data_IF_054772199525
#
_entry.id   IF_054772199525
#
_cell.length_a   1.000
_cell.length_b   1.000
_cell.length_c   1.000
_cell.angle_alpha   90.00
_cell.angle_beta   90.00
_cell.angle_gamma   90.00
#
_symmetry.space_group_name_H-M   'P 1'
#
loop_
_entity.id
_entity.type
_entity.pdbx_description
1 polymer ?
#
# COMPACT_ATOMS: atom_id res chain seq x y z
N UNK A 1 -24.10 -9.29 31.83
CA UNK A 1 -23.51 -7.66 31.48
C UNK A 1 -23.10 -7.10 30.25
N UNK A 2 -23.94 -6.26 30.14
CA UNK A 2 -24.53 -5.81 28.77
C UNK A 2 -23.34 -4.39 28.37
N UNK A 3 -22.72 -5.34 27.09
CA UNK A 3 -21.82 -3.90 27.14
C UNK A 3 -22.18 -2.68 27.10
N UNK A 4 -21.73 -1.70 27.60
CA UNK A 4 -22.54 0.06 27.32
C UNK A 4 -22.47 0.39 25.54
N UNK A 5 -23.02 0.92 25.26
CA UNK A 5 -23.20 1.28 23.70
C UNK A 5 -22.72 2.18 23.49
N UNK A 6 -21.43 3.22 24.31
CA UNK A 6 -19.98 3.29 23.95
C UNK A 6 -19.12 2.65 23.47
N UNK A 7 -19.26 1.61 23.86
CA UNK A 7 -18.15 0.61 23.13
C UNK A 7 -17.80 0.20 21.76
N UNK A 8 -18.97 0.12 21.38
CA UNK A 8 -19.41 -0.33 20.18
C UNK A 8 -18.89 0.75 18.93
N UNK A 9 -18.78 2.19 19.20
CA UNK A 9 -18.55 3.38 18.35
C UNK A 9 -16.97 3.26 18.04
N UNK A 10 -16.58 2.81 19.61
CA UNK A 10 -14.78 3.09 19.98
C UNK A 10 -13.76 1.86 18.82
N UNK A 11 -14.25 1.24 18.73
CA UNK A 11 -14.49 -0.05 18.07
C UNK A 11 -13.97 -0.61 15.89
N UNK A 12 -14.41 0.77 15.75
CA UNK A 12 -14.41 0.89 14.37
C UNK A 12 -12.87 0.97 13.85
N UNK A 13 -12.09 -0.16 13.12
CA UNK A 13 -10.94 -0.50 12.81
C UNK A 13 -9.65 -0.38 13.74
N UNK A 14 -10.23 -1.00 14.67
CA UNK A 14 -9.05 -1.68 15.38
C UNK A 14 -8.90 -3.11 15.69
N UNK A 15 -7.70 -4.01 15.83
CA UNK A 15 -7.83 -5.07 15.71
C UNK A 15 -6.85 -5.87 16.57
N UNK A 16 -6.13 -7.21 17.09
CA UNK A 16 -6.08 -7.84 18.26
C UNK A 16 -5.13 -8.68 17.13
N UNK A 17 -4.95 -9.47 16.43
CA UNK A 17 -4.38 -10.26 15.90
C UNK A 17 -3.96 -9.78 14.32
N UNK A 18 -2.67 -9.71 13.84
CA UNK A 18 -1.70 -9.63 12.46
C UNK A 18 -1.81 -11.07 12.10
N UNK A 19 -2.01 -11.66 10.78
CA UNK A 19 -1.33 -12.63 10.74
C UNK A 19 -0.21 -12.10 9.24
N UNK A 20 0.89 -12.74 8.58
CA UNK A 20 1.90 -11.74 8.17
C UNK A 20 2.11 -13.39 7.06
N UNK A 21 2.24 -12.86 6.06
CA UNK A 21 2.48 -14.17 4.50
C UNK A 21 4.21 -13.18 4.23
N UNK A 22 4.81 -14.00 3.94
CA UNK A 22 6.13 -13.52 3.62
C UNK A 22 6.18 -13.54 2.64
N UNK A 23 5.67 -14.08 0.95
CA UNK A 23 5.92 -14.08 0.11
C UNK A 23 4.78 -13.95 -0.84
N UNK A 24 4.59 -13.47 -1.93
CA UNK A 24 3.53 -12.71 -2.74
C UNK A 24 2.88 -14.22 -3.53
N UNK A 25 3.78 -15.45 -3.87
CA UNK A 25 3.22 -16.59 -3.96
C UNK A 25 2.45 -17.47 -3.03
N UNK A 26 2.89 -17.44 -1.96
CA UNK A 26 2.15 -17.82 -0.28
C UNK A 26 0.88 -17.05 -0.67
N UNK A 27 0.67 -15.54 -0.48
CA UNK A 27 -0.55 -14.72 -0.21
C UNK A 27 -1.58 -15.39 -1.10
N UNK A 28 -1.00 -15.76 -2.88
CA UNK A 28 -1.85 -16.15 -3.67
C UNK A 28 -2.80 -17.29 -3.29
N UNK A 29 -2.08 -18.82 -2.68
CA UNK A 29 -2.13 -19.87 -2.23
C UNK A 29 -3.16 -19.22 -0.75
N UNK A 30 -2.95 -18.82 -0.24
CA UNK A 30 -3.68 -18.68 0.83
C UNK A 30 -5.58 -18.27 0.16
N UNK A 31 -5.68 -16.92 -0.69
CA UNK A 31 -6.79 -16.67 -0.93
C UNK A 31 -7.56 -17.39 -2.28
N UNK A 32 -6.62 -19.12 -2.82
CA UNK A 32 -6.71 -19.85 -3.55
C UNK A 32 -8.18 -21.12 -3.46
N UNK A 33 -9.14 -20.66 -3.64
CA UNK A 33 -10.27 -21.54 -3.48
C UNK A 33 -9.74 -22.74 -3.42
N UNK A 34 -9.15 -23.27 -5.13
CA UNK A 34 -8.60 -24.47 -5.50
C UNK A 34 -7.08 -24.80 -5.15
N UNK A 35 -6.38 -24.45 -4.09
CA UNK A 35 -5.19 -24.76 -3.51
C UNK A 35 -5.26 -26.27 -3.01
N UNK A 36 -4.29 -26.58 -3.16
CA UNK A 36 -3.93 -27.93 -2.91
C UNK A 36 -3.15 -27.68 -1.21
N UNK A 37 -3.33 -29.42 -1.08
CA UNK A 37 -2.73 -29.83 0.75
C UNK A 37 -1.22 -29.61 0.46
N UNK A 38 -0.22 -29.75 -0.96
CA UNK A 38 0.91 -29.56 -0.90
C UNK A 38 1.19 -27.88 -1.17
N UNK A 39 0.26 -27.25 -1.65
CA UNK A 39 0.39 -25.80 -1.64
C UNK A 39 0.35 -25.32 -0.46
N UNK A 40 -0.75 -25.67 0.66
CA UNK A 40 -1.27 -25.03 1.89
C UNK A 40 0.78 -25.61 2.49
N UNK A 41 1.29 -26.75 2.21
CA UNK A 41 2.46 -26.89 2.84
C UNK A 41 3.64 -26.33 2.48
N UNK A 42 3.85 -24.88 1.41
CA UNK A 42 4.63 -24.42 1.02
C UNK A 42 4.43 -23.03 2.14
N UNK A 43 3.09 -22.48 2.43
CA UNK A 43 2.43 -21.16 3.20
C UNK A 43 3.18 -21.00 4.80
N UNK A 44 4.22 -20.04 4.94
CA UNK A 44 4.93 -20.26 5.51
C UNK A 44 4.17 -18.68 5.91
N UNK A 45 3.70 -18.89 7.75
CA UNK A 45 3.06 -17.41 7.91
C UNK A 45 3.84 -17.44 9.87
N UNK A 46 3.54 -15.80 10.35
CA UNK A 46 3.60 -15.07 11.40
C UNK A 46 2.28 -14.41 12.17
N UNK A 47 1.84 -14.80 13.33
CA UNK A 47 1.00 -14.56 13.77
C UNK A 47 1.57 -13.25 14.97
N UNK A 48 1.09 -12.25 14.73
CA UNK A 48 0.77 -11.33 15.81
C UNK A 48 0.31 -11.21 16.81
N UNK A 49 0.04 -11.29 18.24
CA UNK A 49 -1.57 -11.00 18.82
C UNK A 49 -1.22 -10.15 19.87
N UNK A 50 -1.24 -8.84 19.71
CA UNK A 50 -0.78 -7.68 20.90
C UNK A 50 -1.75 -8.10 21.82
N UNK A 51 -2.61 -8.86 22.45
CA UNK A 51 -2.75 -9.34 23.89
C UNK A 51 -1.98 -10.08 24.47
N UNK A 52 -1.04 -10.40 24.17
CA UNK A 52 0.32 -11.35 24.38
C UNK A 52 1.37 -10.51 25.33
N UNK A 53 1.42 -9.26 24.18
CA UNK A 53 1.78 -7.86 24.67
C UNK A 53 1.41 -7.25 25.67
N UNK A 54 1.95 -7.77 26.57
CA UNK A 54 1.16 -7.11 28.10
C UNK A 54 2.31 -6.03 28.74
N UNK A 55 3.54 -6.23 28.68
CA UNK A 55 4.46 -5.47 29.30
C UNK A 55 4.41 -4.08 28.31
N UNK A 56 4.34 -4.00 27.13
CA UNK A 56 4.26 -3.17 26.08
C UNK A 56 3.28 -2.29 25.90
N UNK A 57 2.03 -2.85 26.14
CA UNK A 57 0.29 -2.95 26.24
C UNK A 57 -0.03 -3.41 27.33
N UNK A 58 -0.18 -2.18 28.93
CA UNK A 58 -0.35 -2.43 29.62
C UNK A 58 -2.08 -2.73 29.61
N UNK A 59 -2.66 -2.03 29.03
CA UNK A 59 -4.08 -1.70 29.07
C UNK A 59 -4.88 -2.34 27.84
N UNK A 60 -6.02 -2.20 28.06
CA UNK A 60 -6.79 -3.08 26.97
C UNK A 60 -7.41 -2.37 26.08
N UNK A 61 -7.07 -0.69 25.99
CA UNK A 61 -7.34 0.02 24.91
C UNK A 61 -5.14 -0.01 24.02
N UNK A 62 -4.28 -0.33 24.99
CA UNK A 62 -3.24 -0.62 24.39
C UNK A 62 -3.27 -1.99 23.82
N UNK A 63 -3.79 -2.86 24.07
CA UNK A 63 -4.41 -4.11 23.60
C UNK A 63 -5.11 -3.89 22.09
N UNK A 64 -5.05 -3.21 21.19
CA UNK A 64 -5.62 -2.23 19.83
C UNK A 64 -4.49 -2.39 19.06
N UNK A 65 -4.35 -2.94 17.76
CA UNK A 65 -3.96 -2.18 16.49
C UNK A 65 -4.82 -1.18 16.00
N UNK A 66 -4.20 -0.15 15.54
CA UNK A 66 -5.18 0.46 14.61
C UNK A 66 -4.51 0.47 13.00
N UNK A 67 -3.27 0.13 13.20
CA UNK A 67 -2.47 0.43 11.94
C UNK A 67 -1.41 -0.49 12.13
N UNK A 68 -0.84 -1.08 11.09
CA UNK A 68 0.01 -1.99 10.97
C UNK A 68 0.99 -1.92 9.84
N UNK A 69 2.36 -2.24 9.74
CA UNK A 69 2.73 -2.38 8.78
C UNK A 69 4.40 -2.91 9.40
N UNK A 70 5.52 -3.51 8.62
CA UNK A 70 6.50 -4.53 8.79
C UNK A 70 7.59 -3.49 8.20
N UNK A 71 8.74 -3.40 8.91
CA UNK A 71 10.16 -2.90 8.51
C UNK A 71 10.81 -4.22 8.40
N UNK A 72 12.32 -4.20 7.63
CA UNK A 72 13.22 -5.04 7.93
C UNK A 72 14.78 -4.47 7.24
N UNK A 73 15.65 -5.35 8.06
CA UNK A 73 16.82 -4.85 7.71
C UNK A 73 17.55 -6.17 7.23
N UNK A 74 18.51 -5.65 6.12
CA UNK A 74 19.40 -6.97 5.22
C UNK A 74 20.95 -6.83 6.98
N UNK A 75 20.67 -8.29 7.43
CA UNK A 75 21.78 -8.84 8.12
C UNK A 75 22.63 -9.56 7.31
N UNK A 76 23.70 -9.73 7.72
CA UNK A 76 24.84 -10.18 7.09
C UNK A 76 25.25 -11.60 8.03
N UNK A 77 25.34 -12.09 7.90
CA UNK A 77 25.46 -13.69 9.30
C UNK A 77 27.18 -13.99 8.98
N UNK A 78 27.88 -14.37 7.99
CA UNK A 78 28.95 -14.37 7.25
C UNK A 78 29.29 -13.37 5.87
N UNK A 79 30.41 -13.81 5.32
CA UNK A 79 31.13 -13.11 3.78
C UNK A 79 29.99 -13.56 2.83
N UNK A 80 28.87 -14.67 2.72
CA UNK A 80 28.20 -15.67 2.18
C UNK A 80 26.69 -15.53 2.24
N UNK A 81 26.39 -15.11 3.49
CA UNK A 81 24.91 -15.40 3.92
C UNK A 81 24.20 -14.15 4.37
N UNK A 82 23.57 -13.37 3.84
CA UNK A 82 22.69 -12.99 4.39
C UNK A 82 21.16 -13.27 4.63
N UNK A 83 20.70 -12.77 5.56
CA UNK A 83 19.10 -12.59 5.68
C UNK A 83 18.47 -11.69 5.91
N UNK A 84 17.28 -11.69 5.80
CA UNK A 84 15.97 -10.34 6.55
C UNK A 84 15.95 -10.25 7.93
N UNK A 85 16.13 -9.31 8.30
CA UNK A 85 15.77 -9.21 9.80
C UNK A 85 14.29 -8.37 10.29
N UNK A 86 13.01 -8.95 10.33
CA UNK A 86 11.90 -8.40 10.91
C UNK A 86 11.42 -7.58 11.70
N UNK A 87 10.76 -6.37 11.82
CA UNK A 87 9.85 -6.05 12.93
C UNK A 87 8.08 -5.74 12.50
N UNK A 88 7.52 -6.08 13.06
CA UNK A 88 6.29 -5.36 12.91
C UNK A 88 5.85 -3.79 13.85
N UNK A 89 5.60 -2.69 12.62
CA UNK A 89 5.56 -1.53 13.34
C UNK A 89 4.28 -1.40 13.35
N UNK A 90 3.53 -0.98 14.57
CA UNK A 90 2.14 -0.71 14.55
C UNK A 90 1.67 0.37 15.73
N UNK A 91 0.73 0.87 15.31
CA UNK A 91 0.15 1.93 15.94
C UNK A 91 -0.92 1.38 17.07
N UNK A 92 -1.21 1.25 18.17
CA UNK A 92 -1.83 0.99 19.47
C UNK A 92 -3.08 1.50 19.57
N UNK A 93 -4.00 1.00 20.47
CA UNK A 93 -5.07 1.98 20.73
C UNK A 93 -5.18 3.56 21.56
N UNK A 94 -3.93 3.58 21.65
CA UNK A 94 -3.45 4.88 23.10
C UNK A 94 -2.64 5.74 21.81
N UNK A 95 -2.78 5.61 20.64
CA UNK A 95 -2.15 6.40 19.24
C UNK A 95 -0.32 6.39 19.37
N UNK A 96 0.14 5.03 20.12
CA UNK A 96 1.73 5.20 19.88
C UNK A 96 2.25 4.67 19.03
N UNK A 97 3.22 4.87 18.52
CA UNK A 97 4.13 3.87 17.53
C UNK A 97 4.99 3.12 18.31
N UNK A 98 4.31 1.70 18.33
CA UNK A 98 5.26 0.51 18.57
C UNK A 98 6.02 -0.31 18.09
N UNK A 99 7.34 -1.30 18.13
CA UNK A 99 7.71 -2.27 17.51
C UNK A 99 7.38 -3.59 17.75
N UNK A 100 7.39 -4.53 17.19
CA UNK A 100 7.94 -6.18 17.80
C UNK A 100 8.84 -6.68 16.99
N UNK A 101 9.63 -7.37 17.40
CA UNK A 101 10.37 -8.35 16.84
C UNK A 101 9.54 -9.86 16.44
N UNK A 102 10.17 -9.75 15.16
CA UNK A 102 10.07 -10.90 13.97
C UNK A 102 10.58 -11.58 13.95
N UNK A 103 10.43 -13.36 14.53
CA UNK A 103 11.41 -14.04 13.70
C UNK A 103 10.69 -15.17 12.90
N UNK A 104 11.29 -15.05 11.63
CA UNK A 104 10.29 -15.86 10.79
C UNK A 104 10.64 -17.38 10.43
N UNK A 105 10.00 -18.24 10.57
CA UNK A 105 10.06 -19.67 10.22
C UNK A 105 11.73 -19.83 9.63
N UNK A 106 11.72 -19.18 8.48
CA UNK A 106 12.70 -19.53 7.49
C UNK A 106 14.79 -19.24 8.43
N UNK A 107 14.05 -18.53 9.61
CA UNK A 107 15.46 -17.67 10.57
C UNK A 107 15.37 -18.11 12.07
N UNK A 108 15.54 -19.56 11.82
CA UNK A 108 15.09 -20.58 13.11
C UNK A 108 16.62 -20.94 14.03
N UNK A 109 17.66 -20.36 13.31
CA UNK A 109 18.90 -20.89 13.66
C UNK A 109 19.17 -19.69 15.12
N UNK A 110 20.16 -19.91 16.21
CA UNK A 110 20.67 -18.94 16.82
C UNK A 110 21.17 -17.69 16.82
N UNK A 111 22.15 -18.20 15.31
CA UNK A 111 22.68 -16.91 14.93
C UNK A 111 21.68 -15.96 14.05
N UNK A 112 20.93 -16.08 13.45
CA UNK A 112 19.41 -15.26 13.19
C UNK A 112 19.07 -15.03 14.21
N UNK A 113 18.26 -15.48 15.34
CA UNK A 113 17.71 -14.79 16.31
C UNK A 113 18.67 -14.21 16.93
N UNK A 114 19.61 -14.10 17.33
CA UNK A 114 20.81 -13.46 17.69
C UNK A 114 20.70 -12.22 17.35
N UNK A 115 21.13 -12.57 15.90
CA UNK A 115 21.27 -10.68 14.87
C UNK A 115 19.98 -10.02 14.96
N UNK A 116 19.01 -10.62 14.41
CA UNK A 116 17.52 -9.97 14.84
C UNK A 116 17.59 -9.07 15.91
N UNK A 117 17.66 -10.02 16.93
CA UNK A 117 17.50 -9.04 18.47
C UNK A 117 18.61 -8.47 18.36
N UNK A 118 19.68 -8.08 18.01
CA UNK A 118 20.58 -7.13 18.09
C UNK A 118 20.63 -5.88 17.04
N UNK A 119 19.75 -5.86 15.98
CA UNK A 119 19.38 -5.32 15.28
C UNK A 119 18.00 -4.29 15.82
N UNK A 120 17.05 -5.47 16.10
CA UNK A 120 16.18 -4.79 17.14
C UNK A 120 15.72 -3.70 18.23
N UNK A 121 16.99 -4.01 18.67
CA UNK A 121 17.56 -3.15 20.07
C UNK A 121 18.03 -1.80 19.28
N UNK A 122 18.47 -1.67 18.06
CA UNK A 122 19.06 -0.23 17.32
C UNK A 122 17.43 0.60 17.47
N UNK A 123 16.60 0.11 17.09
CA UNK A 123 15.48 0.60 16.74
C UNK A 123 14.89 1.94 18.02
N UNK A 124 15.04 2.76 17.57
CA UNK A 124 14.33 4.05 18.42
C UNK A 124 12.94 4.53 17.80
N UNK A 125 11.98 4.61 18.73
CA UNK A 125 10.83 4.76 18.33
C UNK A 125 10.33 6.51 18.75
N UNK A 126 9.55 7.13 18.25
CA UNK A 126 9.62 8.42 18.69
C UNK A 126 8.85 8.16 20.33
N UNK A 127 8.76 9.30 20.97
CA UNK A 127 8.18 9.43 22.40
C UNK A 127 6.77 9.29 22.42
N UNK A 128 6.44 8.76 23.55
CA UNK A 128 5.26 7.67 23.98
C UNK A 128 4.17 8.74 23.44
N UNK A 129 4.54 10.27 24.26
CA UNK A 129 3.39 11.48 24.12
C UNK A 129 3.20 12.04 22.55
N UNK A 130 3.79 11.63 21.61
CA UNK A 130 3.27 11.70 20.27
C UNK A 130 2.32 10.56 19.49
N UNK A 131 1.29 11.15 19.25
CA UNK A 131 0.31 10.28 18.77
C UNK A 131 -0.18 10.03 16.98
N UNK A 132 0.35 8.83 16.92
CA UNK A 132 -0.09 8.84 14.94
C UNK A 132 -1.65 7.98 14.83
N UNK A 133 -1.55 8.26 13.73
CA UNK A 133 -3.09 7.75 12.87
C UNK A 133 -2.74 7.29 11.94
N UNK A 134 -1.47 7.33 11.34
CA UNK A 134 -1.25 6.17 10.00
C UNK A 134 0.52 5.79 10.35
N UNK A 135 0.36 4.26 10.04
CA UNK A 135 1.79 4.20 9.35
C UNK A 135 2.09 3.53 8.23
N UNK A 136 2.85 3.46 7.32
CA UNK A 136 3.39 2.41 6.38
C UNK A 136 4.84 2.59 6.26
N UNK A 137 5.54 1.54 5.23
CA UNK A 137 6.65 0.97 4.94
C UNK A 137 6.92 0.23 3.48
N UNK A 138 7.68 0.46 3.03
CA UNK A 138 8.85 -0.47 1.85
C UNK A 138 9.72 -1.28 2.29
N UNK A 139 9.68 -1.46 3.64
CA UNK A 139 10.25 -2.10 4.47
C UNK A 139 11.50 -1.73 5.30
N UNK A 140 12.24 -1.36 4.16
CA UNK A 140 13.72 -0.91 4.50
C UNK A 140 13.67 1.21 4.84
N UNK A 141 12.69 1.69 4.46
CA UNK A 141 12.05 2.86 4.64
C UNK A 141 10.53 3.18 4.88
N UNK A 142 10.63 3.74 6.04
CA UNK A 142 8.83 3.52 6.67
C UNK A 142 8.41 5.18 6.77
N UNK A 143 6.80 5.55 7.10
CA UNK A 143 6.73 6.75 7.13
C UNK A 143 5.31 6.98 8.16
N UNK A 144 5.26 8.08 9.40
CA UNK A 144 4.57 7.74 9.77
C UNK A 144 3.86 8.96 10.37
N UNK A 145 2.33 8.87 10.35
CA UNK A 145 1.64 10.38 10.35
C UNK A 145 1.02 10.90 11.83
N UNK A 146 1.45 11.48 12.50
CA UNK A 146 0.50 12.39 13.48
C UNK A 146 -0.46 12.63 13.30
N UNK A 147 -1.33 12.54 14.88
CA UNK A 147 -2.72 13.75 14.75
C UNK A 147 -2.76 15.16 14.06
N UNK A 148 -1.75 15.76 14.49
CA UNK A 148 -1.48 17.06 14.56
C UNK A 148 -0.45 17.06 12.59
N UNK A 149 -0.93 15.83 11.97
CA UNK A 149 -0.49 16.00 10.83
C UNK A 149 0.82 16.18 9.82
N UNK A 150 1.93 16.04 10.93
CA UNK A 150 3.23 16.02 10.68
C UNK A 150 3.78 14.19 10.13
N UNK A 151 4.96 14.28 9.58
CA UNK A 151 5.18 12.95 9.16
C UNK A 151 6.59 12.92 9.83
N UNK A 152 6.87 11.71 10.50
CA UNK A 152 8.23 11.21 10.70
C UNK A 152 8.71 9.84 9.73
N UNK A 153 9.64 10.25 9.57
CA UNK A 153 10.48 8.94 9.14
C UNK A 153 11.62 8.23 9.39
N UNK A 154 11.67 7.02 9.30
CA UNK A 154 12.94 5.71 9.04
C UNK A 154 13.37 5.56 7.98
N UNK A 155 14.38 5.24 8.04
CA UNK A 155 15.41 4.61 6.28
C UNK A 155 15.52 5.49 5.56
N UNK A 156 15.44 6.93 5.63
CA UNK A 156 15.68 7.96 4.47
C UNK A 156 15.78 9.48 5.10
N UNK A 157 17.26 9.91 5.28
CA UNK A 157 17.68 10.98 5.19
C UNK A 157 16.53 12.50 4.35
N UNK A 158 16.74 13.28 5.06
CA UNK A 158 15.83 14.73 4.19
C UNK A 158 15.87 15.11 2.73
N UNK A 159 17.26 14.53 2.51
CA UNK A 159 17.83 14.74 0.62
C UNK A 159 17.04 13.51 0.01
N UNK A 160 16.50 12.68 0.68
CA UNK A 160 15.63 11.29 0.19
C UNK A 160 16.90 10.50 -0.15
N UNK A 161 18.14 10.37 0.40
CA UNK A 161 19.14 9.21 0.18
C UNK A 161 18.47 8.67 1.38
N UNK A 162 19.08 7.00 1.12
CA UNK A 162 19.40 6.10 2.43
C UNK A 162 20.01 6.76 3.58
N UNK A 163 19.18 6.24 4.79
CA UNK A 163 20.32 6.57 5.96
C UNK A 163 20.55 5.11 6.52
N UNK A 164 21.65 5.10 6.00
CA UNK A 164 22.45 3.86 6.37
C UNK A 164 23.45 3.91 7.87
N UNK A 165 22.54 3.20 8.37
CA UNK A 165 22.61 2.69 9.87
C UNK A 165 21.91 2.96 10.68
N UNK A 166 20.86 4.15 10.86
CA UNK A 166 20.24 4.51 11.67
C UNK A 166 18.93 4.06 11.62
N UNK A 167 18.50 3.10 12.96
CA UNK A 167 16.96 2.88 12.76
C UNK A 167 16.16 3.79 13.96
N UNK A 168 16.51 4.86 13.24
CA UNK A 168 15.87 6.62 14.41
C UNK A 168 14.61 6.41 13.77
N UNK A 169 13.69 6.61 14.22
CA UNK A 169 12.13 7.40 13.73
C UNK A 169 12.56 9.33 14.26
N UNK A 170 12.62 9.59 12.93
CA UNK A 170 13.06 11.15 13.06
C UNK A 170 11.97 11.92 12.62
N UNK A 171 11.26 13.21 12.73
CA UNK A 171 10.51 14.27 12.42
C UNK A 171 11.30 14.87 10.93
N UNK A 172 9.97 14.57 10.18
CA UNK A 172 10.60 14.35 8.54
C UNK A 172 10.70 16.08 8.31
N UNK A 173 11.81 17.02 8.03
CA UNK A 173 11.83 18.35 7.83
C UNK A 173 10.70 19.14 6.88
N UNK A 174 10.71 17.98 5.56
CA UNK A 174 10.07 18.44 5.01
C UNK A 174 8.07 18.96 5.12
N UNK A 175 7.94 17.74 5.79
CA UNK A 175 6.70 17.29 6.83
C UNK A 175 6.20 17.83 8.28
N UNK A 176 6.51 19.06 8.06
CA UNK A 176 6.83 19.17 9.71
C UNK A 176 6.24 20.88 9.89
N UNK A 177 5.59 21.43 9.14
CA UNK A 177 4.72 22.67 9.68
C UNK A 177 3.97 22.39 11.26
N UNK A 178 4.17 23.71 11.65
CA UNK A 178 4.01 23.82 13.24
C UNK A 178 2.52 23.72 13.05
N UNK A 179 1.34 23.80 12.33
CA UNK A 179 0.25 23.94 12.36
C UNK A 179 -0.72 22.69 11.51
N UNK A 180 0.64 21.86 11.14
CA UNK A 180 0.23 20.35 10.10
C UNK A 180 -0.74 21.12 8.85
N UNK A 181 0.00 21.89 8.59
CA UNK A 181 -0.12 22.44 6.79
C UNK A 181 0.72 22.19 5.79
N UNK A 182 1.09 21.46 5.00
CA UNK A 182 2.58 21.17 4.85
C UNK A 182 2.38 22.38 3.52
N UNK A 183 3.58 23.07 3.20
CA UNK A 183 3.25 23.95 2.08
C UNK A 183 3.69 23.54 0.53
N UNK A 184 3.39 23.93 -0.48
CA UNK A 184 2.71 23.43 -1.61
C UNK A 184 2.59 24.56 -2.65
N UNK A 185 2.97 24.19 -3.89
CA UNK A 185 2.59 25.48 -4.72
C UNK A 185 0.99 25.79 -5.11
N UNK A 186 0.68 25.26 -4.32
CA UNK A 186 -1.20 25.35 -4.26
C UNK A 186 -1.61 25.66 -3.00
N UNK A 187 -0.30 26.25 -2.45
CA UNK A 187 -1.14 26.25 -0.96
C UNK A 187 -0.66 25.35 0.39
N UNK A 188 -1.03 25.88 1.44
CA UNK A 188 -0.77 24.91 2.57
C UNK A 188 -2.16 24.06 2.58
N UNK A 189 -1.70 23.05 2.79
CA UNK A 189 -2.51 21.70 3.40
C UNK A 189 -2.18 20.37 4.10
N UNK A 190 -3.14 19.96 4.55
CA UNK A 190 -3.12 18.88 5.26
C UNK A 190 -2.35 17.44 4.03
N UNK A 191 -1.80 16.35 4.88
CA UNK A 191 -1.52 15.11 4.11
C UNK A 191 -3.01 14.58 3.92
N UNK A 192 -3.06 13.77 3.00
CA UNK A 192 -4.37 12.93 2.22
C UNK A 192 -3.87 11.66 2.57
N UNK A 193 -2.62 11.44 1.75
CA UNK A 193 -2.21 9.57 1.65
C UNK A 193 -1.06 9.64 1.56
N UNK A 194 -0.09 9.02 1.95
CA UNK A 194 0.61 8.62 1.43
C UNK A 194 1.70 7.32 1.15
N UNK A 195 1.97 6.68 -0.13
CA UNK A 195 2.19 5.63 -0.11
C UNK A 195 3.64 5.39 -0.65
N UNK A 196 4.13 3.99 -1.19
CA UNK A 196 5.61 3.87 -1.44
C UNK A 196 5.35 3.50 -2.80
N UNK A 197 6.50 3.35 -3.48
CA UNK A 197 6.83 2.77 -5.14
C UNK A 197 8.03 2.34 -4.68
N UNK A 198 8.37 1.16 -4.42
CA UNK A 198 10.10 0.48 -4.10
C UNK A 198 10.69 1.45 -3.12
N UNK A 199 11.34 1.90 -3.54
CA UNK A 199 12.59 3.64 -2.73
C UNK A 199 11.95 4.78 -2.78
N UNK A 200 10.58 5.15 -3.22
CA UNK A 200 10.57 6.44 -3.21
C UNK A 200 9.11 6.72 -2.42
N UNK A 201 8.89 7.32 -1.95
CA UNK A 201 7.41 7.78 -1.17
C UNK A 201 6.68 8.89 -2.19
N UNK A 202 5.62 8.57 -2.27
CA UNK A 202 4.29 9.53 -2.67
C UNK A 202 3.57 9.73 -1.78
N UNK A 203 3.68 11.26 -1.79
CA UNK A 203 2.60 11.77 -0.93
C UNK A 203 1.53 12.70 -1.23
N UNK A 204 -0.02 12.57 -1.16
CA UNK A 204 -0.77 13.82 -1.68
C UNK A 204 -1.58 14.41 -0.31
N UNK A 205 -1.58 15.25 -0.99
CA UNK A 205 -2.35 16.49 0.03
C UNK A 205 -3.73 16.62 -0.21
N UNK A 206 -4.37 16.91 0.52
CA UNK A 206 -5.91 17.82 0.14
C UNK A 206 -5.91 18.60 -0.67
N UNK A 207 -5.53 19.32 -1.06
CA UNK A 207 -5.15 20.56 -2.13
C UNK A 207 -4.70 20.12 -3.23
N UNK A 208 -4.35 18.81 -3.23
CA UNK A 208 -4.40 17.83 -4.67
C UNK A 208 -2.88 17.94 -4.69
N UNK A 209 -1.50 18.53 -4.42
CA UNK A 209 -0.37 18.16 -4.38
C UNK A 209 0.28 17.44 -4.11
N UNK A 210 1.33 17.12 -5.04
CA UNK A 210 1.68 15.60 -4.79
C UNK A 210 3.26 15.89 -4.43
N UNK A 211 3.53 15.36 -3.71
CA UNK A 211 5.37 15.40 -3.62
C UNK A 211 5.91 14.03 -3.94
N UNK A 212 7.24 13.59 -4.59
CA UNK A 212 7.43 12.37 -4.16
C UNK A 212 9.01 12.75 -3.89
N UNK A 213 9.32 11.96 -3.14
CA UNK A 213 10.71 11.99 -2.12
C UNK A 213 11.53 10.41 -1.99
N UNK A 214 12.92 10.20 -2.26
CA UNK A 214 13.49 9.08 -2.90
C UNK A 214 14.06 8.95 -3.75
N UNK A 215 14.29 7.52 -4.29
CA UNK A 215 14.61 7.40 -5.79
C UNK A 215 13.68 8.30 -6.78
N UNK A 216 14.02 9.27 -7.89
CA UNK A 216 13.68 10.04 -9.00
C UNK A 216 13.32 9.54 -9.97
N UNK A 217 14.16 8.16 -10.59
CA UNK A 217 14.56 8.16 -11.99
C UNK A 217 13.48 8.09 -12.98
N UNK A 218 12.50 7.62 -12.59
CA UNK A 218 11.18 7.49 -13.51
C UNK A 218 10.53 9.06 -13.88
N UNK A 219 11.23 9.99 -13.24
CA UNK A 219 10.70 11.47 -13.05
C UNK A 219 11.94 11.94 -14.49
N UNK A 220 13.11 11.06 -14.24
CA UNK A 220 14.15 12.09 -14.85
C UNK A 220 13.66 12.04 -16.49
N UNK A 221 12.09 11.88 -17.31
CA UNK A 221 12.01 12.54 -18.56
C UNK A 221 11.38 14.06 -18.19
N UNK A 222 11.82 14.72 -17.29
CA UNK A 222 11.91 15.76 -16.82
C UNK A 222 12.86 16.52 -17.13
N UNK A 223 13.21 17.42 -17.13
CA UNK A 223 14.80 18.67 -17.13
C UNK A 223 14.55 18.75 -15.19
N UNK A 224 16.04 18.46 -15.24
CA UNK A 224 16.51 18.75 -13.87
C UNK A 224 16.03 18.10 -12.80
N UNK A 225 15.61 16.86 -13.15
CA UNK A 225 15.37 16.00 -11.67
C UNK A 225 16.56 15.55 -11.34
N UNK A 226 16.82 15.26 -10.05
CA UNK A 226 18.15 14.86 -9.55
C UNK A 226 17.78 13.22 -9.26
N UNK A 227 18.93 12.28 -8.72
CA UNK A 227 18.10 10.88 -9.54
C UNK A 227 17.65 10.32 -8.29
N UNK A 228 17.90 11.24 -6.95
CA UNK A 228 17.68 11.01 -5.51
C UNK A 228 17.31 12.42 -4.62
N UNK A 229 16.29 12.67 -4.59
CA UNK A 229 15.84 13.39 -3.93
C UNK A 229 14.28 14.04 -3.23
N UNK A 230 13.57 15.23 -3.47
CA UNK A 230 12.41 15.41 -3.24
C UNK A 230 11.83 16.81 -3.92
N UNK A 231 10.66 16.54 -4.46
CA UNK A 231 10.47 17.36 -5.36
C UNK A 231 8.69 17.03 -5.31
N UNK A 232 8.06 18.05 -5.56
CA UNK A 232 6.51 18.30 -5.93
C UNK A 232 6.25 18.06 -7.60
N UNK A 233 5.38 17.50 -7.94
CA UNK A 233 5.19 16.87 -9.35
C UNK A 233 4.35 17.85 -10.00
N UNK A 234 3.45 18.50 -8.73
CA UNK A 234 2.36 19.34 -9.10
C UNK A 234 2.76 20.89 -9.31
N UNK A 235 4.39 21.25 -9.29
CA UNK A 235 4.95 22.33 -9.19
C UNK A 235 4.70 22.85 -10.92
N UNK A 236 3.76 23.49 -11.41
CA UNK A 236 3.49 24.06 -12.60
C UNK A 236 4.97 24.58 -13.18
N UNK A 237 5.60 25.31 -12.83
CA UNK A 237 6.37 26.12 -12.83
C UNK A 237 7.65 24.92 -13.57
N UNK A 238 7.73 24.08 -12.66
CA UNK A 238 9.14 23.18 -13.36
C UNK A 238 8.99 21.68 -13.89
N UNK A 239 7.14 21.28 -13.64
CA UNK A 239 6.99 19.95 -14.33
C UNK A 239 6.04 20.56 -15.21
N UNK A 240 6.05 20.23 -16.99
CA UNK A 240 5.00 19.86 -17.79
C UNK A 240 4.66 18.81 -17.57
N UNK A 241 3.19 18.51 -17.78
CA UNK A 241 2.59 17.25 -18.30
C UNK A 241 3.26 16.73 -20.06
N UNK A 242 3.57 15.55 -20.10
CA UNK A 242 3.51 14.48 -21.25
C UNK A 242 2.48 13.77 -21.06
N UNK A 243 1.69 13.74 -21.92
CA UNK A 243 0.57 13.14 -22.14
C UNK A 243 0.24 12.50 -23.34
N UNK A 244 0.16 11.22 -23.87
CA UNK A 244 -0.13 10.35 -25.00
C UNK A 244 -1.76 10.64 -25.30
N UNK A 245 -2.22 11.35 -26.01
CA UNK A 245 -3.11 11.41 -27.03
C UNK A 245 -4.20 10.45 -27.35
N UNK A 246 -3.38 9.48 -27.80
CA UNK A 246 -4.30 7.99 -27.86
C UNK A 246 -5.10 7.46 -26.37
N UNK A 247 -4.25 7.49 -25.54
CA UNK A 247 -4.90 7.08 -23.81
C UNK A 247 -5.51 8.43 -23.61
N UNK A 248 -5.35 9.24 -23.46
CA UNK A 248 -6.25 10.79 -23.16
C UNK A 248 -7.22 10.51 -23.86
N UNK A 249 -7.38 10.58 -25.02
CA UNK A 249 -8.59 10.85 -26.30
C UNK A 249 -8.97 12.39 -25.67
N UNK A 250 -10.67 13.07 -25.56
CA UNK A 250 -10.84 14.40 -25.92
C UNK A 250 -10.69 15.22 -24.58
N UNK A 251 -9.81 14.10 -22.86
CA UNK A 251 -9.93 15.26 -22.13
C UNK A 251 -8.75 16.32 -21.95
N UNK A 252 -9.04 17.32 -21.47
CA UNK A 252 -8.76 18.17 -21.32
C UNK A 252 -6.88 19.07 -21.41
N UNK A 253 -6.71 19.78 -21.86
CA UNK A 253 -5.18 19.55 -21.99
C UNK A 253 -3.93 19.77 -21.18
N UNK A 254 -2.95 19.70 -21.05
CA UNK A 254 -1.76 19.87 -20.38
C UNK A 254 -2.10 21.23 -19.49
N UNK A 255 -2.59 22.04 -20.03
CA UNK A 255 -2.80 23.48 -19.28
C UNK A 255 -3.58 23.77 -17.67
N UNK A 256 -2.57 23.01 -17.19
CA UNK A 256 -3.49 23.50 -15.62
C UNK A 256 -2.19 23.67 -14.21
N UNK A 257 -2.84 24.00 -13.48
CA UNK A 257 -2.16 23.95 -12.10
C UNK A 257 -1.68 23.09 -11.44
N UNK A 258 -1.48 22.09 -11.76
CA UNK A 258 -1.11 20.76 -11.33
C UNK A 258 0.29 19.71 -12.06
N UNK A 259 1.42 20.71 -12.19
CA UNK A 259 2.40 20.31 -12.86
C UNK A 259 2.16 19.03 -14.24
N UNK A 260 2.98 17.93 -13.24
CA UNK A 260 2.61 16.51 -14.42
C UNK A 260 1.39 16.25 -14.61
N UNK A 261 0.50 16.94 -13.66
CA UNK A 261 -0.82 16.57 -13.83
C UNK A 261 -1.89 16.93 -14.46
N UNK A 262 -1.66 18.49 -15.06
CA UNK A 262 -1.95 19.75 -15.63
C UNK A 262 -3.60 19.93 -15.06
N UNK A 263 -4.77 19.41 -15.79
CA UNK A 263 -5.77 20.21 -14.42
C UNK A 263 -6.56 19.29 -13.53
N UNK A 264 -5.55 17.73 -13.19
CA UNK A 264 -6.25 16.90 -12.83
C UNK A 264 -5.77 16.85 -11.22
N UNK A 265 -6.73 16.91 -10.39
CA UNK A 265 -7.07 17.06 -8.87
C UNK A 265 -6.87 15.76 -8.03
N UNK A 266 -5.41 15.38 -8.20
CA UNK A 266 -5.19 13.76 -7.76
C UNK A 266 -5.39 13.78 -6.00
N UNK A 267 -6.28 12.47 -6.11
CA UNK A 267 -6.54 12.16 -4.67
C UNK A 267 -6.34 11.23 -3.58
N UNK A 268 -5.85 10.08 -4.64
CA UNK A 268 -5.39 8.44 -4.77
C UNK A 268 -4.28 8.27 -5.58
N UNK A 269 -3.09 7.03 -4.75
CA UNK A 269 -2.29 6.44 -5.77
C UNK A 269 -1.83 5.54 -5.08
N UNK A 270 -2.00 4.46 -6.64
CA UNK A 270 -2.16 2.94 -5.87
C UNK A 270 -0.97 2.25 -6.67
N UNK A 271 0.23 1.83 -5.87
CA UNK A 271 1.81 1.59 -5.82
C UNK A 271 2.34 0.44 -7.27
N UNK A 272 1.13 -0.60 -7.49
CA UNK A 272 1.72 -1.71 -8.17
C UNK A 272 0.98 -1.90 -9.57
N UNK A 273 0.36 -0.56 -9.51
CA UNK A 273 -0.74 -0.18 -10.82
C UNK A 273 -0.21 1.41 -11.45
N UNK A 274 1.00 1.86 -10.82
CA UNK A 274 1.54 3.08 -11.07
C UNK A 274 0.92 3.87 -11.24
N UNK A 275 -0.35 4.20 -10.72
CA UNK A 275 -1.46 5.01 -11.08
C UNK A 275 -1.91 5.72 -9.86
N UNK A 276 -3.01 6.90 -10.36
CA UNK A 276 -2.93 7.85 -10.09
C UNK A 276 -4.37 8.02 -10.18
N UNK A 277 -5.64 8.45 -8.87
CA UNK A 277 -6.53 8.88 -9.22
C UNK A 277 -7.10 9.85 -8.70
N UNK A 278 -8.18 10.68 -9.72
CA UNK A 278 -8.43 12.23 -9.67
C UNK A 278 -9.55 11.81 -8.38
N UNK A 279 -10.39 13.51 -7.96
CA UNK A 279 -11.18 13.91 -7.57
C UNK A 279 -12.87 13.45 -8.26
N UNK A 280 -12.44 13.06 -9.61
CA UNK A 280 -13.45 12.92 -11.05
C UNK A 280 -13.38 11.23 -10.79
N UNK A 281 -12.40 10.89 -10.20
CA UNK A 281 -12.16 9.33 -11.05
C UNK A 281 -11.62 8.94 -11.84
N UNK A 282 -10.98 9.94 -12.58
CA UNK A 282 -9.80 9.77 -13.56
C UNK A 282 -8.71 8.95 -13.18
N UNK A 283 -8.42 7.77 -14.17
CA UNK A 283 -7.15 7.02 -14.04
C UNK A 283 -5.65 8.16 -14.44
N UNK A 284 -5.17 8.29 -14.42
CA UNK A 284 -3.61 8.86 -14.57
C UNK A 284 -2.71 7.71 -14.37
N UNK A 285 -1.93 6.96 -15.48
CA UNK A 285 -1.23 6.10 -15.50
C UNK A 285 0.06 6.25 -15.71
N UNK A 286 1.40 5.23 -15.49
CA UNK A 286 2.16 5.56 -15.93
C UNK A 286 2.38 5.04 -17.29
N UNK A 287 2.63 5.57 -18.68
CA UNK A 287 2.77 4.45 -19.64
C UNK A 287 3.78 5.13 -20.28
N UNK A 288 4.20 4.64 -21.58
CA UNK A 288 5.65 5.16 -22.11
C UNK A 288 5.72 4.80 -23.39
N UNK A 289 6.65 5.85 -24.30
CA UNK A 289 6.80 6.00 -25.80
C UNK A 289 7.82 5.62 -25.95
N UNK A 290 8.37 3.98 -26.98
CA UNK A 290 9.51 4.10 -27.50
C UNK A 290 10.11 5.23 -28.61
N UNK A 291 11.45 6.02 -28.04
CA UNK A 291 11.89 6.90 -28.88
C UNK A 291 13.30 6.87 -29.35
N UNK A 292 13.76 6.48 -30.75
CA UNK A 292 15.01 5.79 -31.04
C UNK A 292 15.55 4.85 -29.67
N UNK A 293 14.81 3.76 -29.27
CA UNK A 293 15.36 2.54 -28.50
C UNK A 293 15.63 3.36 -26.80
N UNK A 294 14.82 4.37 -26.70
CA UNK A 294 15.09 5.01 -25.52
C UNK A 294 13.39 4.84 -24.95
N UNK A 295 13.29 4.46 -23.71
CA UNK A 295 11.79 4.70 -23.43
C UNK A 295 11.85 5.81 -22.84
N UNK A 296 10.58 6.59 -23.12
CA UNK A 296 10.18 7.59 -22.35
C UNK A 296 8.92 7.71 -22.01
N UNK A 297 8.94 7.50 -19.99
CA UNK A 297 7.58 7.32 -19.45
C UNK A 297 7.18 8.66 -18.86
N UNK A 298 5.82 8.75 -19.30
CA UNK A 298 4.94 10.01 -19.28
C UNK A 298 3.55 9.39 -18.39
N UNK A 299 3.32 10.54 -17.60
CA UNK A 299 2.00 9.73 -16.91
C UNK A 299 0.88 10.46 -17.43
N UNK A 300 -0.19 9.93 -17.83
CA UNK A 300 -1.47 10.09 -18.90
C UNK A 300 -2.83 9.75 -18.30
N UNK A 301 -3.79 10.75 -18.22
CA UNK A 301 -4.60 10.39 -17.91
C UNK A 301 -5.79 9.52 -18.98
N UNK A 302 -6.52 8.37 -18.35
CA UNK A 302 -7.46 7.81 -19.14
C UNK A 302 -8.75 8.19 -19.97
N UNK A 303 -8.61 8.15 -20.99
CA UNK A 303 -10.21 8.10 -21.35
C UNK A 303 -11.25 7.74 -20.41
N UNK A 304 -11.93 8.43 -19.76
CA UNK A 304 -13.01 7.85 -18.82
C UNK A 304 -14.06 6.74 -20.16
N UNK A 305 -14.63 6.93 -21.27
CA UNK A 305 -14.55 5.95 -22.92
C UNK A 305 -13.88 5.20 -22.37
N UNK A 306 -12.79 4.61 -22.22
CA UNK A 306 -12.44 3.42 -21.37
C UNK A 306 -13.47 2.36 -20.52
N UNK A 307 -13.63 3.26 -20.23
CA UNK A 307 -14.31 2.82 -18.86
C UNK A 307 -15.78 2.89 -18.57
N UNK A 308 -16.79 3.25 -19.94
CA UNK A 308 -17.87 3.41 -20.15
C UNK A 308 -18.39 4.41 -19.45
N UNK A 309 -17.30 5.88 -19.36
CA UNK A 309 -17.87 7.21 -18.96
C UNK A 309 -17.88 7.19 -17.36
N UNK A 310 -17.45 5.91 -16.81
CA UNK A 310 -17.72 5.53 -15.60
C UNK A 310 -16.51 5.94 -14.35
N UNK A 311 -16.82 6.38 -13.12
CA UNK A 311 -15.62 6.68 -12.37
C UNK A 311 -14.62 5.27 -11.86
N UNK A 312 -13.46 5.17 -11.91
CA UNK A 312 -12.68 4.57 -11.20
C UNK A 312 -12.46 4.58 -9.79
N UNK A 313 -13.23 4.09 -8.70
CA UNK A 313 -13.22 4.17 -7.60
C UNK A 313 -11.99 2.94 -6.88
N UNK A 314 -11.61 2.13 -7.92
CA UNK A 314 -10.58 1.08 -7.48
C UNK A 314 -9.66 0.60 -7.89
N UNK A 315 -8.37 0.25 -8.09
CA UNK A 315 -7.34 -0.48 -8.83
C UNK A 315 -6.51 -1.24 -8.09
N UNK A 316 -6.00 -2.40 -8.78
CA UNK A 316 -5.45 -3.63 -8.27
C UNK A 316 -4.41 -4.50 -9.34
N UNK A 317 -3.14 -4.24 -8.99
CA UNK A 317 -2.22 -4.86 -10.20
C UNK A 317 -1.75 -5.46 -9.64
N UNK A 318 -1.48 -7.03 -9.88
CA UNK A 318 -0.51 -7.50 -9.79
C UNK A 318 0.06 -9.23 -10.90
N UNK A 319 -0.78 -9.78 -11.31
CA UNK A 319 -0.63 -10.60 -12.17
C UNK A 319 -1.51 -9.87 -13.71
N UNK A 320 -1.97 -9.38 -13.52
CA UNK A 320 -3.42 -8.22 -14.47
C UNK A 320 -3.19 -6.94 -13.85
N UNK A 321 -4.11 -6.13 -14.29
CA UNK A 321 -4.73 -5.23 -13.62
C UNK A 321 -6.47 -5.19 -13.52
N UNK A 322 -6.75 -4.63 -12.51
CA UNK A 322 -8.40 -4.93 -12.34
C UNK A 322 -8.86 -2.92 -12.18
N UNK A 323 -9.46 -2.98 -12.60
CA UNK A 323 -10.15 -1.16 -12.75
C UNK A 323 -11.79 -1.21 -12.44
N UNK A 324 -12.03 -1.39 -11.05
CA UNK A 324 -13.42 -0.84 -10.45
C UNK A 324 -13.73 0.00 -10.35
N UNK A 325 -15.19 0.61 -11.28
CA UNK A 325 -16.28 1.21 -11.67
C UNK A 325 -16.90 1.94 -10.31
N UNK A 326 -17.45 2.65 -10.46
CA UNK A 326 -18.42 3.27 -9.18
C UNK A 326 -19.54 2.41 -9.24
N UNK A 327 -19.85 1.58 -10.17
CA UNK A 327 -21.29 1.00 -10.40
C UNK A 327 -20.93 -0.77 -9.82
N UNK A 328 -19.40 -0.42 -9.78
CA UNK A 328 -19.16 -1.94 -9.19
C UNK A 328 -18.50 -3.00 -10.78
N UNK A 329 -18.73 -2.06 -11.79
CA UNK A 329 -17.83 -2.74 -12.77
C UNK A 329 -16.86 -3.30 -12.55
N UNK A 330 -15.80 -4.56 -12.55
CA UNK A 330 -14.49 -4.46 -13.16
C UNK A 330 -14.08 -4.99 -14.37
N UNK A 331 -13.21 -4.22 -14.83
CA UNK A 331 -12.35 -4.45 -16.06
C UNK A 331 -11.20 -5.15 -16.10
N UNK A 332 -10.80 -5.84 -16.56
CA UNK A 332 -9.33 -6.72 -16.49
C UNK A 332 -8.99 -6.60 -17.78
N UNK A 333 -7.87 -6.38 -17.76
CA UNK A 333 -6.05 -6.20 -18.42
C UNK A 333 -5.34 -7.17 -18.13
N UNK A 334 -4.75 -7.25 -19.20
CA UNK A 334 -2.97 -8.49 -18.94
C UNK A 334 -2.09 -7.36 -18.33
N UNK A 335 -2.04 -6.07 -18.40
CA UNK A 335 -1.04 -5.14 -16.91
C UNK A 335 0.84 -5.21 -18.12
N UNK A 336 0.98 -6.17 -18.85
CA UNK A 336 2.49 -6.92 -19.06
C UNK A 336 3.03 -5.86 -20.06
N UNK A 337 2.34 -4.60 -20.42
CA UNK A 337 2.85 -3.98 -21.13
C UNK A 337 2.44 -2.28 -21.08
N UNK A 338 2.88 -1.84 -20.28
CA UNK A 338 2.66 -0.20 -20.75
C UNK A 338 3.33 0.94 -21.82
N UNK A 339 3.58 0.19 -22.87
CA UNK A 339 3.89 0.99 -24.26
C UNK A 339 2.04 1.22 -24.77
N UNK A 340 1.93 2.12 -25.00
CA UNK A 340 0.88 3.07 -24.79
C UNK A 340 0.01 2.77 -26.43
N UNK A 341 0.40 2.28 -27.27
CA UNK A 341 -0.71 1.38 -28.11
C UNK A 341 -0.97 0.30 -27.59
N UNK A 342 -0.05 -0.68 -27.29
CA UNK A 342 -0.58 -1.85 -26.61
C UNK A 342 -1.53 -1.61 -25.50
N UNK A 343 -1.31 -0.75 -24.76
CA UNK A 343 -1.79 -0.66 -23.27
C UNK A 343 -3.34 0.02 -23.56
N UNK A 344 -3.12 0.82 -24.99
CA UNK A 344 -4.88 1.52 -25.50
C UNK A 344 -5.38 0.43 -25.83
N UNK A 345 -4.60 -0.38 -26.69
CA UNK A 345 -5.76 -1.40 -27.19
C UNK A 345 -6.23 -2.73 -26.44
N UNK A 346 -5.60 -2.71 -24.86
CA UNK A 346 -6.02 -3.78 -24.26
C UNK A 346 -6.85 -3.32 -23.40
N UNK A 347 -7.18 -1.66 -22.94
CA UNK A 347 -8.53 -1.12 -22.62
C UNK A 347 -9.42 -0.78 -23.53
N UNK A 348 -9.41 -0.90 -24.50
CA UNK A 348 -10.36 -0.75 -25.80
C UNK A 348 -11.06 -2.39 -25.88
N UNK A 349 -10.51 -3.06 -25.70
CA UNK A 349 -10.56 -4.80 -25.80
C UNK A 349 -10.03 -5.30 -24.26
N UNK A 350 -10.50 -4.93 -23.21
CA UNK A 350 -9.97 -5.91 -22.02
C UNK A 350 -10.43 -7.62 -22.01
N UNK A 351 -9.53 -8.11 -21.20
CA UNK A 351 -9.49 -9.23 -21.34
C UNK A 351 -11.01 -9.31 -20.75
N UNK A 352 -11.67 -8.85 -19.76
CA UNK A 352 -13.01 -9.34 -19.22
C UNK A 352 -13.47 -7.98 -18.38
N UNK A 353 -15.30 -8.04 -18.90
CA UNK A 353 -16.11 -7.40 -18.25
C UNK A 353 -16.78 -8.03 -17.45
N UNK A 354 -16.78 -7.52 -16.08
CA UNK A 354 -17.75 -8.31 -15.35
C UNK A 354 -18.45 -7.31 -14.45
N UNK A 355 -19.81 -7.71 -13.81
CA UNK A 355 -20.28 -7.14 -12.05
C UNK A 355 -19.47 -7.81 -10.93
N UNK A 356 -19.13 -7.18 -9.84
CA UNK A 356 -18.58 -7.88 -8.77
C UNK A 356 -20.00 -8.78 -8.22
N UNK A 357 -19.98 -9.57 -7.65
CA UNK A 357 -21.12 -9.75 -7.18
C UNK A 357 -21.60 -9.29 -5.29
N UNK A 358 -21.51 -8.16 -5.12
CA UNK A 358 -22.08 -7.50 -4.25
C UNK A 358 -21.91 -5.91 -4.77
N UNK A 359 -22.80 -5.14 -3.73
CA UNK A 359 -22.83 -3.36 -3.77
C UNK A 359 -21.41 -3.35 -3.44
N UNK A 360 -20.57 -1.89 -4.52
CA UNK A 360 -19.87 -1.73 -4.71
C UNK A 360 -18.68 -0.97 -3.05
N UNK A 361 -19.96 -0.57 -2.20
CA UNK A 361 -20.05 0.08 -1.03
C UNK A 361 -19.42 -1.38 -0.03
N UNK A 362 -19.72 -2.48 -0.22
CA UNK A 362 -19.00 -3.46 0.88
C UNK A 362 -17.74 -4.02 0.28
N UNK A 363 -16.86 -3.65 -1.43
CA UNK A 363 -15.79 -4.12 -1.42
C UNK A 363 -15.04 -3.05 -0.33
N UNK A 364 -14.07 -3.82 0.48
CA UNK A 364 -13.04 -3.43 0.95
C UNK A 364 -11.84 -3.05 0.70
N UNK A 365 -10.94 -3.86 -0.34
CA UNK A 365 -9.86 -4.08 -1.20
C UNK A 365 -9.81 -5.05 -1.90
N UNK A 366 -9.43 -5.62 -2.82
CA UNK A 366 -8.85 -6.45 -4.13
C UNK A 366 -7.66 -6.25 -3.63
N UNK A 367 -7.63 -8.19 -3.64
CA UNK A 367 -6.72 -8.59 -2.67
C UNK A 367 -5.30 -8.90 -4.05
N UNK A 368 -5.47 -9.71 -4.89
CA UNK A 368 -5.04 -10.44 -5.87
C UNK A 368 -6.30 -10.70 -7.27
N UNK A 369 -5.26 -9.82 -8.60
CA UNK A 369 -5.59 -10.64 -9.74
C UNK A 369 -4.57 -11.78 -10.42
N UNK A 370 -5.13 -12.98 -10.63
CA UNK A 370 -4.12 -14.03 -11.53
C UNK A 370 -5.01 -14.11 -12.87
N UNK A 371 -4.71 -14.63 -13.44
CA UNK A 371 -5.05 -15.00 -14.67
C UNK A 371 -6.94 -15.74 -15.20
N UNK A 372 -6.66 -16.51 -14.38
CA UNK A 372 -8.08 -17.02 -13.83
C UNK A 372 -9.35 -16.81 -13.08
N UNK A 373 -9.00 -15.47 -12.09
CA UNK A 373 -9.93 -14.82 -11.35
C UNK A 373 -9.29 -13.79 -10.62
N UNK A 374 -9.98 -12.93 -9.89
CA UNK A 374 -9.56 -12.13 -8.64
C UNK A 374 -9.97 -12.17 -7.52
N UNK A 375 -9.34 -12.07 -6.53
CA UNK A 375 -9.96 -11.74 -5.59
C UNK A 375 -10.33 -10.67 -4.46
N UNK A 376 -11.31 -10.52 -3.60
CA UNK A 376 -11.94 -9.31 -3.06
C UNK A 376 -11.67 -9.60 -1.81
N UNK A 377 -11.58 -8.38 -0.77
CA UNK A 377 -11.97 -8.83 1.08
C UNK A 377 -13.42 -8.23 0.42
N UNK A 378 -14.25 -8.46 1.35
CA UNK A 378 -15.54 -7.78 1.13
C UNK A 378 -15.61 -7.15 3.25
N UNK A 379 -16.52 -5.57 2.94
CA UNK A 379 -16.17 -5.46 5.03
C UNK A 379 -16.97 -6.44 5.33
N UNK A 380 -17.55 -6.98 5.51
CA UNK A 380 -18.28 -8.54 6.20
C UNK A 380 -17.29 -9.36 6.56
N UNK A 381 -16.12 -9.35 6.28
CA UNK A 381 -14.63 -10.07 6.14
C UNK A 381 -14.64 -10.93 5.43
N UNK A 382 -15.24 -11.64 4.72
CA UNK A 382 -15.09 -12.63 4.03
C UNK A 382 -14.22 -12.53 2.67
N UNK A 383 -12.89 -13.33 2.28
CA UNK A 383 -12.66 -12.98 0.73
C UNK A 383 -13.04 -13.81 0.14
N UNK A 384 -13.23 -13.43 -1.30
CA UNK A 384 -14.25 -13.91 -2.81
C UNK A 384 -13.69 -13.90 -3.62
N UNK A 385 -13.40 -15.13 -4.35
CA UNK A 385 -12.67 -15.51 -5.48
C UNK A 385 -13.46 -15.69 -6.32
N UNK A 386 -13.52 -14.92 -7.25
CA UNK A 386 -14.10 -14.33 -8.87
C UNK A 386 -14.01 -14.78 -9.95
N UNK A 387 -14.35 -15.77 -10.82
CA UNK A 387 -13.49 -16.36 -11.86
C UNK A 387 -14.01 -15.87 -12.87
N UNK A 388 -13.26 -15.42 -13.71
CA UNK A 388 -13.16 -14.47 -14.76
C UNK A 388 -14.18 -15.48 -16.12
N UNK A 389 -14.14 -16.64 -16.21
CA UNK A 389 -14.73 -17.60 -17.11
C UNK A 389 -15.95 -17.70 -16.91
N UNK A 390 -16.55 -17.91 -16.24
CA UNK A 390 -17.76 -18.39 -15.57
C UNK A 390 -18.87 -17.17 -14.70
N UNK A 391 -17.87 -15.95 -14.16
CA UNK A 391 -18.33 -15.25 -13.41
C UNK A 391 -18.54 -16.17 -11.73
N UNK A 392 -18.50 -17.27 -11.89
CA UNK A 392 -18.54 -17.99 -10.01
C UNK A 392 -17.84 -17.35 -9.36
N UNK A 393 -18.73 -17.45 -7.92
CA UNK A 393 -17.96 -16.96 -6.90
C UNK A 393 -17.70 -18.05 -5.80
N UNK A 394 -16.44 -18.01 -5.00
CA UNK A 394 -16.19 -18.83 -4.13
C UNK A 394 -15.96 -18.20 -2.98
N UNK A 395 -16.18 -18.37 -1.62
CA UNK A 395 -15.70 -17.89 -0.43
C UNK A 395 -14.27 -18.58 -0.38
N UNK A 396 -13.45 -17.57 -0.21
CA UNK A 396 -11.82 -18.48 0.38
C UNK A 396 -11.39 -18.33 1.38
N UNK A 397 -12.45 -17.80 2.37
CA UNK A 397 -11.92 -16.98 3.96
C UNK A 397 -11.48 -18.20 4.94
N UNK A 398 -11.56 -20.03 4.18
CA UNK A 398 -11.50 -20.64 5.10
C UNK A 398 -9.87 -20.80 5.45
N UNK A 399 -9.53 -20.69 4.35
CA UNK A 399 -7.63 -21.27 4.75
C UNK A 399 -6.91 -19.70 5.82
N UNK A 400 -7.34 -18.52 5.20
CA UNK A 400 -7.19 -17.70 6.00
C UNK A 400 -7.45 -17.63 7.64
N UNK A 401 -8.83 -18.31 7.80
CA UNK A 401 -9.56 -18.60 9.11
C UNK A 401 -8.89 -19.56 9.93
N UNK A 402 -7.99 -20.64 9.44
CA UNK A 402 -7.63 -21.78 9.86
C UNK A 402 -6.38 -21.20 10.21
N UNK A 403 -5.69 -20.51 9.48
CA UNK A 403 -4.08 -20.04 9.67
C UNK A 403 -4.25 -19.41 10.50
N UNK A 404 -4.88 -18.24 11.40
CA UNK A 404 -5.05 -17.43 12.17
C UNK A 404 -5.42 -18.06 13.59
N UNK A 405 -6.50 -19.28 13.16
CA UNK A 405 -6.65 -20.21 14.43
C UNK A 405 -5.80 -21.13 14.85
N UNK A 406 -4.48 -21.20 13.90
CA UNK A 406 -3.63 -22.48 14.29
C UNK A 406 -3.28 -22.09 16.33
N UNK A 407 -3.26 -21.44 16.73
CA UNK A 407 -3.03 -21.66 18.02
C UNK A 407 -3.61 -21.62 19.01
N UNK A 408 -5.58 -21.67 18.69
CA UNK A 408 -7.28 -22.11 19.00
C UNK A 408 -7.61 -20.75 19.43
N UNK A 409 -6.68 -19.66 19.19
CA UNK A 409 -6.99 -17.99 19.54
C UNK A 409 -7.56 -17.50 18.58
N UNK A 410 -7.97 -17.99 17.84
CA UNK A 410 -8.23 -17.32 16.42
C UNK A 410 -10.04 -17.30 15.88
N UNK A 411 -10.41 -18.59 16.83
CA UNK A 411 -11.84 -18.55 16.08
C UNK A 411 -12.99 -17.50 16.40
N UNK A 412 -13.73 -17.70 15.08
CA UNK A 412 -14.51 -16.37 15.16
C UNK A 412 -14.50 -15.41 14.22
N UNK A 413 -13.19 -14.73 14.60
CA UNK A 413 -11.95 -13.59 14.17
C UNK A 413 -12.51 -12.99 12.82
N UNK A 414 -13.10 -12.11 12.41
CA UNK A 414 -12.95 -11.50 11.06
C UNK A 414 -12.24 -10.58 10.38
N UNK A 415 -11.74 -10.91 9.18
CA UNK A 415 -10.86 -10.14 8.78
C UNK A 415 -11.15 -8.75 8.32
N UNK A 416 -10.54 -7.68 8.77
CA UNK A 416 -10.79 -6.39 8.51
C UNK A 416 -10.31 -5.20 7.91
N UNK A 417 -8.94 -5.83 7.30
CA UNK A 417 -7.98 -5.15 6.37
C UNK A 417 -7.09 -6.04 5.80
N UNK A 418 -6.41 -6.09 4.77
CA UNK A 418 -5.61 -6.73 4.03
C UNK A 418 -5.12 -5.62 3.32
N UNK A 419 -3.26 -5.93 4.07
CA UNK A 419 -2.16 -4.76 3.66
C UNK A 419 -1.13 -5.31 3.11
N UNK A 420 -0.32 -4.21 2.61
CA UNK A 420 0.72 -5.24 2.09
C UNK A 420 2.33 -3.99 2.32
N UNK A 421 3.39 -4.76 2.57
CA UNK A 421 4.37 -3.87 3.35
C UNK A 421 5.85 -4.67 2.71
N UNK A 422 6.63 -3.86 2.24
CA UNK A 422 7.21 -4.07 1.13
C UNK A 422 7.19 -5.38 0.04
N UNK A 423 7.56 -6.80 0.85
CA UNK A 423 7.05 -7.98 -0.12
C UNK A 423 6.44 -9.14 0.77
N UNK A 424 6.03 -8.37 1.87
CA UNK A 424 5.20 -9.30 3.01
C UNK A 424 3.70 -8.64 2.54
N UNK A 425 2.63 -9.89 2.58
CA UNK A 425 1.18 -9.24 2.93
C UNK A 425 0.81 -9.75 4.15
N UNK A 426 -0.28 -8.97 5.03
CA UNK A 426 -0.83 -9.19 6.56
C UNK A 426 -2.20 -8.73 6.30
N UNK A 427 -3.11 -9.38 6.83
CA UNK A 427 -4.38 -9.81 7.23
C UNK A 427 -4.86 -9.41 8.84
N UNK A 428 -5.51 -8.41 8.91
CA UNK A 428 -6.24 -8.16 10.29
C UNK A 428 -6.94 -8.30 10.60
N UNK A 429 -7.40 -9.10 12.48
CA UNK A 429 -8.35 -9.44 12.31
C UNK A 429 -9.07 -9.00 13.84
N UNK A 430 -10.07 -8.82 13.66
CA UNK A 430 -10.81 -8.21 15.58
C UNK A 430 -10.90 -8.71 16.86
#
# INVERSE_FOLDING_TARGET
MIPTIQEHTLSQGTYKKALIITKLPQAATVVDPDRTEEDKAEVKTMIVDIRTLKTENPTVEAQKIKKFTLIFSNQQLDENNTFCSWAAIYINGLNQLKAELLIMPEHCTEAHVTKSQEWFKTIRLPPLEVKFVDVKSAGAYSLAMTEDGKLWSRGMNDDGTWDKGTEIWRLNLHFNSGDGLIPSTHGPSKIRQFSFELHRAIIILENGAVFAYGQLHEFQGWPNIPQIGFIELTDSNKMKPCFIDKLRGGLPGADGTFGIFGSFHVVKYFRDAKAFVTADGIVIVQAYVEVEKKYRYCYTPIDPKFFGGEKIVHINSHVWDAYVTESGRAIITRAVYKEYQEFAAELATPQYVMQIPFPIDQLNTLIITKKTHFTALNKDGRILSIRYEDGSVRDATDYVSELINADGVGEGMKIKHFGHASVCQFFLFD
#
